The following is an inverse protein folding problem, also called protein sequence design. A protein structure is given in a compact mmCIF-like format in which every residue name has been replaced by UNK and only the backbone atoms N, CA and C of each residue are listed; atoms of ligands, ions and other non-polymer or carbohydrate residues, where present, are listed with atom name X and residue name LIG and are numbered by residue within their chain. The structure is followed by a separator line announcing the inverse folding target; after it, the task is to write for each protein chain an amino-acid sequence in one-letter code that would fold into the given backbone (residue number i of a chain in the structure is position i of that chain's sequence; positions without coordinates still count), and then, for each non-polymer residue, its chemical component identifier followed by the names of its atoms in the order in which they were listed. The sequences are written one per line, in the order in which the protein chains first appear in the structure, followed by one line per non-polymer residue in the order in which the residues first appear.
data_IF_667862937937
#
_entry.id   IF_667862937937
#
_cell.length_a   1.000
_cell.length_b   1.000
_cell.length_c   1.000
_cell.angle_alpha   90.00
_cell.angle_beta   90.00
_cell.angle_gamma   90.00
#
_symmetry.space_group_name_H-M   'P 1'
#
loop_
_entity.id
_entity.type
_entity.pdbx_description
1 polymer ?
#
# COMPACT_ATOMS: atom_id res chain seq x y z
N UNK A 1 31.47 -45.63 -21.82
CA UNK A 1 30.87 -45.57 -19.70
C UNK A 1 30.02 -44.35 -20.13
N UNK A 2 28.32 -44.36 -19.36
CA UNK A 2 27.89 -43.06 -19.88
C UNK A 2 27.83 -42.70 -18.35
N UNK A 3 28.48 -41.44 -17.43
CA UNK A 3 28.02 -40.82 -16.48
C UNK A 3 26.58 -40.29 -16.60
N UNK A 4 25.03 -40.94 -16.01
CA UNK A 4 24.37 -40.56 -15.61
C UNK A 4 24.08 -39.53 -14.78
N UNK A 5 24.50 -38.08 -14.38
CA UNK A 5 24.45 -37.44 -13.53
C UNK A 5 22.84 -37.09 -13.06
N UNK A 6 22.87 -37.86 -11.88
CA UNK A 6 21.43 -37.47 -10.94
C UNK A 6 21.80 -35.88 -10.49
N UNK A 7 21.02 -35.09 -11.77
CA UNK A 7 20.89 -33.42 -10.48
C UNK A 7 19.69 -33.46 -9.77
N UNK A 8 20.28 -33.33 -8.75
CA UNK A 8 19.04 -33.29 -7.42
C UNK A 8 18.43 -32.02 -7.63
N UNK A 9 17.17 -31.90 -8.18
CA UNK A 9 16.61 -30.60 -8.11
C UNK A 9 15.86 -30.41 -7.03
N UNK A 10 16.58 -29.05 -6.86
CA UNK A 10 16.32 -28.29 -5.44
C UNK A 10 14.83 -27.76 -5.67
N UNK A 11 13.90 -27.78 -5.51
CA UNK A 11 12.40 -27.73 -5.56
C UNK A 11 12.56 -26.58 -4.26
N UNK A 12 12.89 -25.11 -5.00
CA UNK A 12 12.77 -23.91 -3.94
C UNK A 12 11.38 -23.46 -4.00
N UNK A 13 10.81 -24.17 -2.78
CA UNK A 13 9.56 -23.72 -2.09
C UNK A 13 9.54 -21.96 -1.95
N UNK A 14 9.35 -21.48 -3.03
CA UNK A 14 9.34 -19.82 -3.25
C UNK A 14 7.74 -19.28 -2.65
N UNK A 15 8.06 -18.67 -1.46
CA UNK A 15 7.55 -17.58 -0.85
C UNK A 15 6.14 -17.09 -1.87
N UNK A 16 5.28 -17.47 -2.54
CA UNK A 16 4.16 -16.54 -3.47
C UNK A 16 3.85 -15.90 -2.70
N UNK A 17 2.70 -14.53 -3.63
CA UNK A 17 3.03 -13.19 -2.85
C UNK A 17 1.47 -13.14 -1.87
N UNK A 18 1.26 -12.86 -1.00
CA UNK A 18 0.49 -12.96 -0.24
C UNK A 18 -1.30 -12.87 -0.77
N UNK A 19 -2.19 -13.28 0.00
CA UNK A 19 -4.29 -13.24 -0.95
C UNK A 19 -3.81 -12.09 -0.68
N UNK A 20 -3.78 -11.43 0.92
CA UNK A 20 -3.99 -10.11 0.88
C UNK A 20 -3.15 -8.57 0.16
N UNK A 21 -1.92 -8.65 -0.48
CA UNK A 21 -1.66 -8.18 -1.27
C UNK A 21 -1.72 -8.15 -2.53
N UNK A 22 -2.34 -9.49 -3.19
CA UNK A 22 -3.15 -9.81 -4.35
C UNK A 22 -4.65 -8.91 -4.88
N UNK A 23 -5.24 -9.66 -3.70
CA UNK A 23 -6.61 -8.40 -3.48
C UNK A 23 -6.92 -7.04 -3.19
N UNK A 24 -5.60 -6.81 -2.43
CA UNK A 24 -5.26 -4.92 -2.38
C UNK A 24 -4.88 -4.76 -3.36
N UNK A 25 -4.35 -5.26 -4.44
CA UNK A 25 -4.30 -4.71 -5.93
C UNK A 25 -5.26 -5.35 -7.12
N UNK A 26 -6.13 -6.00 -6.71
CA UNK A 26 -7.20 -5.86 -7.49
C UNK A 26 -7.62 -4.90 -7.08
N UNK A 27 -8.54 -4.40 -5.58
CA UNK A 27 -9.10 -3.17 -5.68
C UNK A 27 -8.85 -2.30 -6.26
N UNK A 28 -7.48 -2.07 -5.43
CA UNK A 28 -7.10 -0.74 -6.72
C UNK A 28 -7.10 -0.34 -8.17
N UNK A 29 -6.64 -1.62 -8.87
CA UNK A 29 -6.79 -1.66 -10.10
C UNK A 29 -8.55 -1.49 -10.55
N UNK A 30 -9.52 -1.68 -10.06
CA UNK A 30 -10.68 -2.15 -9.98
C UNK A 30 -10.95 -0.50 -10.05
N UNK A 31 -10.19 0.23 -8.75
CA UNK A 31 -10.66 1.74 -8.56
C UNK A 31 -10.22 2.48 -9.80
N UNK A 32 -9.26 2.77 -9.79
CA UNK A 32 -8.31 3.47 -11.04
C UNK A 32 -9.27 3.08 -12.58
N UNK A 33 -9.94 1.82 -12.61
CA UNK A 33 -10.75 1.44 -13.95
C UNK A 33 -11.71 1.82 -13.80
N UNK A 34 -12.41 2.14 -13.14
CA UNK A 34 -13.62 2.86 -12.43
C UNK A 34 -13.37 4.42 -12.40
N UNK A 35 -12.32 4.80 -12.15
CA UNK A 35 -12.03 6.46 -12.28
C UNK A 35 -12.10 6.46 -13.44
N UNK A 36 -11.54 6.06 -14.24
CA UNK A 36 -11.69 5.69 -15.88
C UNK A 36 -13.02 6.24 -16.81
N UNK A 37 -14.21 5.80 -15.74
CA UNK A 37 -15.58 6.48 -16.28
C UNK A 37 -16.03 7.67 -15.30
N UNK A 38 -15.65 8.57 -14.07
CA UNK A 38 -15.76 9.48 -13.88
C UNK A 38 -15.64 10.39 -14.35
N UNK A 39 -16.22 11.18 -14.70
CA UNK A 39 -15.89 12.36 -15.18
C UNK A 39 -15.90 13.86 -14.82
N UNK A 40 -16.16 13.55 -13.19
CA UNK A 40 -15.15 14.56 -12.32
C UNK A 40 -13.74 14.16 -12.30
N UNK A 41 -13.38 13.28 -12.29
CA UNK A 41 -12.01 13.26 -12.27
C UNK A 41 -10.91 13.61 -13.42
N UNK A 42 -10.07 14.02 -13.59
CA UNK A 42 -9.65 14.56 -14.64
C UNK A 42 -8.38 13.42 -15.30
N UNK A 43 -7.96 14.07 -16.56
CA UNK A 43 -7.13 13.27 -17.25
C UNK A 43 -5.68 12.87 -16.10
N UNK A 44 -5.16 13.87 -15.60
CA UNK A 44 -4.01 13.72 -15.10
C UNK A 44 -4.32 13.00 -13.54
N UNK A 45 -5.14 13.13 -12.90
CA UNK A 45 -5.35 12.29 -12.13
C UNK A 45 -5.78 10.74 -12.06
N UNK A 46 -6.36 10.28 -13.32
CA UNK A 46 -6.35 9.35 -13.60
C UNK A 46 -5.16 8.32 -14.19
N UNK A 47 -4.16 9.04 -14.58
CA UNK A 47 -2.64 9.04 -14.84
C UNK A 47 -1.94 9.18 -13.93
N UNK A 48 -2.22 9.68 -12.54
CA UNK A 48 -1.49 9.16 -11.53
C UNK A 48 -1.79 8.20 -10.77
N UNK A 49 -3.62 7.76 -10.80
CA UNK A 49 -4.19 6.50 -10.35
C UNK A 49 -3.43 5.54 -10.71
N UNK A 50 -3.07 5.34 -12.08
CA UNK A 50 -2.54 4.29 -12.99
C UNK A 50 -1.07 4.32 -12.67
N UNK A 51 -0.32 5.59 -12.34
CA UNK A 51 1.31 5.26 -11.82
C UNK A 51 1.38 4.51 -10.55
N UNK A 52 0.09 5.04 -9.74
CA UNK A 52 0.34 4.57 -8.30
C UNK A 52 0.68 2.94 -8.42
N UNK A 53 -0.90 2.71 -8.97
CA UNK A 53 -0.84 1.30 -9.14
C UNK A 53 0.50 0.35 -9.72
N UNK A 54 0.59 0.49 -10.88
CA UNK A 54 1.92 0.00 -11.21
C UNK A 54 3.45 0.08 -10.50
N UNK A 55 3.39 1.25 -9.61
CA UNK A 55 4.42 1.45 -8.76
C UNK A 55 4.60 0.31 -7.79
N UNK A 56 3.01 0.64 -6.91
CA UNK A 56 2.87 -0.25 -5.95
C UNK A 56 2.25 -1.33 -5.52
N UNK A 57 1.39 -1.84 -6.51
CA UNK A 57 0.03 -3.02 -6.66
C UNK A 57 0.58 -3.70 -7.72
N UNK A 58 1.74 -3.84 -8.32
CA UNK A 58 1.58 -4.96 -9.61
C UNK A 58 1.99 -6.58 -8.82
N UNK A 59 2.67 -7.07 -7.84
CA UNK A 59 3.00 -7.90 -7.31
C UNK A 59 1.89 -8.74 -7.41
N UNK A 60 2.02 -9.88 -7.90
CA UNK A 60 0.85 -11.29 -8.41
C UNK A 60 0.30 -10.58 -8.98
N UNK A 61 -0.09 -9.90 -10.16
CA UNK A 61 -0.96 -8.89 -10.91
C UNK A 61 -0.50 -9.99 -12.38
N UNK A 62 -1.31 -9.86 -13.18
CA UNK A 62 -1.29 -10.62 -14.89
C UNK A 62 -0.88 -10.09 -15.36
N UNK A 63 -0.07 -10.68 -16.62
CA UNK A 63 0.82 -9.58 -17.88
C UNK A 63 0.03 -8.46 -18.57
N UNK A 64 -1.36 -9.44 -18.43
CA UNK A 64 -2.23 -8.45 -19.49
C UNK A 64 -2.93 -7.09 -18.67
N UNK A 65 -2.67 -7.37 -17.32
CA UNK A 65 -3.38 -6.31 -16.42
C UNK A 65 -2.09 -4.96 -16.55
N UNK A 66 -0.85 -5.68 -16.33
CA UNK A 66 0.37 -4.50 -16.39
C UNK A 66 0.23 -3.73 -18.08
N UNK A 67 0.14 -4.96 -18.60
CA UNK A 67 0.14 -4.32 -20.33
C UNK A 67 -1.42 -2.74 -20.40
N UNK A 68 -2.17 -3.48 -19.84
CA UNK A 68 -3.28 -2.57 -19.85
C UNK A 68 -2.97 -0.80 -19.26
N UNK A 69 -2.84 -1.00 -18.08
CA UNK A 69 -2.71 0.14 -16.91
C UNK A 69 -1.08 0.55 -17.68
N UNK A 70 -0.05 0.29 -18.46
CA UNK A 70 0.84 1.07 -18.89
C UNK A 70 0.07 1.92 -20.40
N UNK A 71 -0.45 1.13 -21.35
CA UNK A 71 -1.06 1.60 -22.37
C UNK A 71 -2.06 2.92 -22.06
N UNK A 72 -3.16 2.59 -21.09
CA UNK A 72 -4.00 3.64 -20.41
C UNK A 72 -3.14 5.05 -20.02
N UNK A 73 -2.07 4.94 -19.46
CA UNK A 73 -1.56 6.08 -19.13
C UNK A 73 -0.74 6.76 -20.54
N UNK A 74 -0.74 5.88 -21.40
CA UNK A 74 -0.16 6.89 -22.69
C UNK A 74 -1.65 7.40 -23.45
N UNK A 75 -2.49 6.69 -23.64
CA UNK A 75 -3.91 6.88 -24.35
C UNK A 75 -4.35 8.39 -23.52
N UNK A 76 -4.11 8.43 -21.56
CA UNK A 76 -4.61 9.85 -21.19
C UNK A 76 -3.76 10.34 -21.63
N UNK A 77 -2.30 10.65 -21.69
CA UNK A 77 -1.89 11.54 -22.39
C UNK A 77 -1.83 12.12 -23.52
N UNK A 78 -1.96 11.08 -24.32
CA UNK A 78 -2.66 11.63 -26.05
C UNK A 78 -4.18 11.85 -26.68
N UNK A 79 -4.52 12.06 -25.28
CA UNK A 79 -5.93 12.67 -25.14
C UNK A 79 -6.95 11.62 -25.71
N UNK A 80 -6.69 10.15 -25.81
CA UNK A 80 -7.73 9.36 -26.44
C UNK A 80 -8.39 8.66 -24.70
N UNK A 81 -9.51 8.95 -25.24
CA UNK A 81 -10.73 8.87 -24.02
C UNK A 81 -11.24 7.97 -23.84
N UNK A 82 -11.57 6.81 -25.03
CA UNK A 82 -11.87 5.62 -24.92
C UNK A 82 -11.27 5.12 -24.64
N UNK A 83 -11.78 4.06 -23.15
CA UNK A 83 -11.29 3.22 -22.40
C UNK A 83 -11.53 1.44 -23.25
N UNK A 84 -10.43 1.20 -23.26
CA UNK A 84 -10.12 -0.05 -23.75
C UNK A 84 -11.02 -1.36 -22.89
N UNK A 85 -11.65 -2.25 -23.58
CA UNK A 85 -11.92 -3.17 -22.21
C UNK A 85 -10.99 -3.93 -21.66
N UNK A 86 -11.53 -4.26 -20.15
CA UNK A 86 -10.34 -4.35 -19.57
C UNK A 86 -10.22 -6.16 -19.95
N UNK A 87 -9.20 -6.60 -19.51
CA UNK A 87 -8.55 -7.22 -20.16
C UNK A 87 -9.11 -8.82 -19.58
N UNK A 88 -9.22 -9.93 -20.34
CA UNK A 88 -10.12 -11.22 -19.52
C UNK A 88 -11.74 -11.06 -19.48
N UNK A 89 -12.18 -9.93 -19.85
CA UNK A 89 -13.90 -9.73 -19.97
C UNK A 89 -13.75 -9.94 -21.48
N UNK A 90 -15.35 -11.41 -22.16
CA UNK A 90 -15.06 -11.52 -23.31
C UNK A 90 -16.20 -10.25 -23.97
N UNK A 91 -15.28 -9.94 -25.28
CA UNK A 91 -16.18 -8.79 -25.97
C UNK A 91 -17.33 -8.51 -26.22
N UNK A 92 -18.07 -9.70 -26.50
CA UNK A 92 -19.44 -9.97 -26.62
C UNK A 92 -20.34 -8.76 -25.39
N UNK A 93 -20.14 -8.71 -24.51
CA UNK A 93 -21.45 -7.72 -23.62
C UNK A 93 -20.86 -6.91 -23.93
N UNK A 94 -20.01 -6.00 -24.69
CA UNK A 94 -20.24 -4.75 -24.54
C UNK A 94 -20.83 -3.55 -25.25
N UNK A 95 -21.89 -4.60 -26.43
CA UNK A 95 -22.72 -3.63 -26.88
C UNK A 95 -24.19 -2.87 -26.05
N UNK A 96 -23.97 -3.67 -24.69
CA UNK A 96 -25.04 -2.85 -23.99
C UNK A 96 -24.54 -1.34 -23.38
N UNK A 97 -25.46 -0.59 -23.38
CA UNK A 97 -24.91 0.42 -22.70
C UNK A 97 -25.65 0.32 -20.74
N UNK A 98 -23.82 0.54 -20.47
CA UNK A 98 -24.27 0.07 -19.05
C UNK A 98 -24.11 1.65 -18.44
N UNK A 99 -25.23 2.02 -17.89
CA UNK A 99 -25.14 2.52 -16.79
C UNK A 99 -24.89 2.47 -15.74
N UNK A 100 -23.35 2.50 -15.04
CA UNK A 100 -22.93 1.75 -14.16
C UNK A 100 -23.91 2.63 -12.50
N UNK A 101 -24.70 1.93 -12.04
CA UNK A 101 -24.84 2.40 -10.40
C UNK A 101 -24.02 2.30 -9.70
N UNK A 102 -22.92 3.28 -9.49
CA UNK A 102 -22.23 2.94 -7.88
C UNK A 102 -22.84 2.80 -6.99
N UNK A 103 -23.09 1.77 -6.31
CA UNK A 103 -23.01 1.58 -4.98
C UNK A 103 -21.52 1.82 -3.96
N UNK A 104 -21.53 2.86 -3.65
CA UNK A 104 -20.09 3.77 -2.51
C UNK A 104 -20.14 2.25 -1.96
N UNK A 105 -18.86 1.19 -2.72
CA UNK A 105 -18.27 0.59 -1.08
C UNK A 105 -17.05 1.69 -1.13
N UNK A 106 -17.04 1.89 0.17
CA UNK A 106 -15.90 2.31 0.57
C UNK A 106 -14.94 2.77 -0.13
N UNK A 107 -14.24 4.43 -0.24
CA UNK A 107 -12.79 4.17 -1.03
C UNK A 107 -11.84 3.44 -0.58
N UNK A 108 -10.75 2.54 -1.64
CA UNK A 108 -9.93 2.06 -1.49
C UNK A 108 -9.04 2.32 0.31
N UNK A 109 -9.14 1.94 0.75
CA UNK A 109 -7.67 2.79 2.09
C UNK A 109 -6.79 2.85 1.48
N UNK A 110 -6.50 3.93 1.94
CA UNK A 110 -5.57 5.40 1.18
C UNK A 110 -4.20 4.26 0.98
N UNK A 111 -3.15 4.85 -0.17
CA UNK A 111 -2.25 4.32 -0.50
C UNK A 111 -1.60 4.19 1.20
N UNK A 112 -0.67 3.18 1.24
CA UNK A 112 0.45 3.00 2.22
C UNK A 112 1.06 4.47 2.50
N UNK A 113 0.41 5.24 3.84
CA UNK A 113 0.92 6.33 3.46
C UNK A 113 2.40 6.96 4.03
N UNK A 114 3.18 7.08 3.07
CA UNK A 114 4.49 7.50 4.04
C UNK A 114 4.22 8.34 5.61
N UNK A 115 4.65 7.77 6.52
CA UNK A 115 4.17 8.12 7.89
C UNK A 115 4.42 9.28 8.28
N UNK A 116 4.72 10.19 7.80
CA UNK A 116 5.32 11.57 7.84
C UNK A 116 4.22 12.78 7.28
N UNK A 117 3.14 12.35 6.76
CA UNK A 117 2.37 13.60 6.45
C UNK A 117 1.08 13.63 6.58
N UNK A 118 0.54 12.77 7.37
CA UNK A 118 -1.11 13.23 8.07
C UNK A 118 -1.21 14.13 9.29
N UNK A 119 0.17 14.67 10.06
CA UNK A 119 -0.44 15.39 11.08
C UNK A 119 -0.56 17.45 11.32
N UNK A 120 -0.31 18.15 9.81
CA UNK A 120 -0.28 19.40 10.08
C UNK A 120 -1.70 19.83 9.66
N UNK A 121 -2.99 19.39 9.60
CA UNK A 121 -4.28 20.28 8.54
C UNK A 121 -5.37 20.13 9.83
N UNK A 122 -5.38 19.75 10.92
CA UNK A 122 -5.97 19.59 11.85
C UNK A 122 -6.48 20.57 12.57
N UNK A 123 -5.59 21.44 12.49
CA UNK A 123 -5.39 22.74 13.89
C UNK A 123 -6.27 24.32 13.15
N UNK A 124 -7.23 24.23 12.44
CA UNK A 124 -7.55 25.41 12.22
C UNK A 124 -9.32 25.67 11.78
N UNK A 125 -10.17 25.06 12.74
CA UNK A 125 -11.54 25.47 12.81
C UNK A 125 -12.23 25.81 14.35
N UNK A 126 -12.48 26.32 14.25
CA UNK A 126 -14.14 26.41 14.94
C UNK A 126 -14.61 26.23 16.47
N UNK A 127 -13.93 26.70 17.88
CA UNK A 127 -14.95 26.66 18.67
C UNK A 127 -16.57 26.74 18.83
N UNK A 128 -17.45 25.79 18.73
CA UNK A 128 -18.70 25.64 19.17
C UNK A 128 -19.38 24.96 19.79
N UNK A 129 -19.94 25.42 21.25
CA UNK A 129 -20.12 24.48 21.71
C UNK A 129 -21.64 24.11 21.62
N UNK A 130 -21.86 22.46 21.63
CA UNK A 130 -23.49 21.94 21.23
C UNK A 130 -23.16 20.42 22.31
N UNK A 131 -23.88 20.45 23.31
CA UNK A 131 -24.41 19.25 23.41
C UNK A 131 -25.01 18.27 22.98
N UNK A 132 -24.92 17.47 22.30
CA UNK A 132 -25.87 16.35 22.09
C UNK A 132 -24.84 14.65 22.79
N UNK A 133 -25.91 14.39 23.30
CA UNK A 133 -25.60 12.75 24.68
C UNK A 133 -25.35 11.91 23.02
N UNK A 134 -24.65 11.60 23.31
CA UNK A 134 -24.40 10.00 22.91
C UNK A 134 -24.95 9.01 23.18
N UNK A 135 -25.71 8.56 22.12
CA UNK A 135 -26.18 6.82 22.54
C UNK A 135 -25.10 6.00 22.78
N UNK A 136 -25.11 5.10 23.84
CA UNK A 136 -24.16 3.87 23.82
C UNK A 136 -23.71 3.02 22.43
N UNK A 137 -22.60 3.51 21.83
CA UNK A 137 -21.73 2.20 20.94
C UNK A 137 -21.13 1.30 21.28
N UNK A 138 -21.36 0.09 21.10
CA UNK A 138 -21.48 -1.34 21.39
C UNK A 138 -19.99 -1.29 21.44
N UNK A 139 -19.10 -2.30 22.30
CA UNK A 139 -17.51 -2.23 22.26
C UNK A 139 -16.93 -2.56 21.22
N UNK A 140 -16.04 -2.45 20.93
CA UNK A 140 -15.25 -3.32 19.55
C UNK A 140 -14.85 -4.21 19.94
N UNK A 141 -14.84 -5.70 18.88
CA UNK A 141 -14.74 -6.87 19.09
C UNK A 141 -12.71 -6.67 19.60
N UNK A 142 -13.11 -7.78 20.88
CA UNK A 142 -11.38 -7.63 20.74
C UNK A 142 -10.72 -8.12 19.83
N UNK A 143 -9.53 -7.71 19.59
CA UNK A 143 -8.93 -7.91 18.64
C UNK A 143 -8.10 -9.61 18.94
N UNK A 144 -8.13 -10.37 18.66
CA UNK A 144 -7.34 -11.75 18.73
C UNK A 144 -5.44 -11.57 18.78
N UNK A 145 -5.05 -11.48 19.62
CA UNK A 145 -3.67 -11.44 19.85
C UNK A 145 -3.29 -12.57 19.14
N UNK A 146 -2.21 -11.57 17.68
CA UNK A 146 -1.55 -12.53 17.15
C UNK A 146 -0.57 -13.23 17.83
N UNK A 147 -0.14 -14.94 17.52
CA UNK A 147 0.80 -15.06 18.06
C UNK A 147 2.14 -14.63 18.22
N UNK A 148 2.68 -14.07 19.43
CA UNK A 148 4.03 -13.38 19.43
C UNK A 148 4.85 -14.42 18.95
N UNK A 149 5.94 -14.20 18.21
CA UNK A 149 7.12 -15.14 17.88
C UNK A 149 7.69 -15.52 18.54
N UNK A 150 8.37 -16.71 19.45
CA UNK A 150 8.92 -16.87 20.43
C UNK A 150 9.96 -15.93 20.47
N UNK A 151 10.47 -15.39 21.46
CA UNK A 151 11.84 -14.33 21.90
C UNK A 151 12.62 -15.04 21.78
N UNK A 152 13.91 -14.74 21.34
CA UNK A 152 15.12 -15.60 21.01
C UNK A 152 15.93 -15.13 22.66
N UNK A 153 15.90 -15.87 23.37
CA UNK A 153 16.90 -15.41 25.13
C UNK A 153 17.78 -14.74 25.25
N UNK A 154 18.51 -14.70 24.29
CA UNK A 154 20.10 -13.60 24.16
C UNK A 154 20.23 -12.39 23.14
N UNK A 155 19.21 -12.13 22.40
CA UNK A 155 18.82 -10.86 21.45
C UNK A 155 19.06 -9.52 21.61
N UNK A 156 19.07 -8.89 23.17
CA UNK A 156 19.14 -8.14 23.23
C UNK A 156 20.64 -7.09 23.39
N UNK A 157 21.60 -7.88 23.31
CA UNK A 157 22.89 -7.36 23.18
C UNK A 157 23.36 -7.12 22.10
N UNK A 158 23.32 -8.12 20.65
CA UNK A 158 24.32 -8.14 19.38
C UNK A 158 23.19 -7.09 18.33
N UNK A 159 21.82 -6.49 18.91
CA UNK A 159 21.37 -5.59 18.06
C UNK A 159 21.49 -4.35 18.80
N UNK A 160 21.89 -3.65 20.25
CA UNK A 160 22.07 -2.96 20.57
C UNK A 160 23.63 -2.40 19.68
N UNK A 161 24.76 -3.33 19.58
CA UNK A 161 25.87 -2.48 18.70
C UNK A 161 25.95 -2.61 17.75
N UNK A 162 24.51 -2.68 16.98
CA UNK A 162 24.59 -2.31 15.43
C UNK A 162 23.68 -1.12 15.46
N UNK A 163 22.46 -0.99 16.48
CA UNK A 163 21.77 0.35 16.12
C UNK A 163 22.10 1.51 16.84
N UNK A 164 23.07 1.55 17.90
CA UNK A 164 23.18 2.69 18.66
C UNK A 164 24.21 3.20 17.82
N UNK A 165 25.27 2.95 17.54
CA UNK A 165 26.07 3.48 16.53
C UNK A 165 25.60 4.33 15.56
N UNK A 166 24.21 3.74 14.95
CA UNK A 166 23.67 4.65 13.88
C UNK A 166 22.82 5.70 14.56
N UNK A 167 22.11 5.35 15.73
CA UNK A 167 21.52 6.53 16.73
C UNK A 167 21.95 7.25 16.70
N UNK A 168 23.52 7.64 17.51
CA UNK A 168 24.29 8.18 17.81
C UNK A 168 24.63 9.47 16.38
N UNK A 169 24.89 8.78 15.46
CA UNK A 169 25.43 9.45 14.39
C UNK A 169 24.53 10.47 13.86
N UNK A 170 23.00 9.82 14.12
CA UNK A 170 22.17 10.96 14.00
C UNK A 170 21.40 11.98 14.55
N UNK A 171 21.79 11.55 15.57
CA UNK A 171 21.29 12.62 16.48
C UNK A 171 22.53 13.66 16.70
N UNK A 172 23.88 13.70 16.27
CA UNK A 172 24.80 14.09 16.27
C UNK A 172 25.15 15.12 15.48
N UNK A 173 24.28 15.16 14.16
CA UNK A 173 23.29 15.71 12.79
C UNK A 173 22.43 16.82 13.49
N UNK A 174 21.82 16.40 14.25
CA UNK A 174 20.46 17.52 14.91
C UNK A 174 20.64 18.55 15.87
N UNK A 175 20.54 19.74 15.20
CA UNK A 175 20.90 21.32 15.76
C UNK A 175 20.09 21.25 16.88
N UNK A 176 18.57 20.43 16.74
CA UNK A 176 17.89 20.84 18.00
C UNK A 176 17.69 19.29 18.50
N UNK A 177 17.58 19.24 20.16
CA UNK A 177 17.40 17.89 20.42
C UNK A 177 15.61 17.75 21.26
N UNK A 178 15.14 18.29 20.01
CA UNK A 178 13.70 17.99 20.64
C UNK A 178 13.29 18.25 19.73
N UNK A 179 13.96 18.45 18.26
CA UNK A 179 12.83 19.09 17.02
C UNK A 179 12.46 17.89 15.99
N UNK A 180 11.75 17.95 14.81
CA UNK A 180 11.42 16.64 14.44
C UNK A 180 12.91 15.69 13.88
N UNK A 181 13.88 16.70 13.69
CA UNK A 181 15.32 15.78 13.25
C UNK A 181 15.49 14.24 14.30
N UNK A 182 15.48 14.84 15.73
CA UNK A 182 15.36 13.68 16.91
C UNK A 182 14.41 12.87 16.33
N UNK A 183 12.84 13.49 16.43
CA UNK A 183 12.11 12.38 16.31
C UNK A 183 11.76 11.49 15.11
N UNK A 184 12.40 11.65 13.87
CA UNK A 184 12.95 10.78 12.96
C UNK A 184 14.38 9.98 13.29
N UNK A 185 15.15 9.98 13.99
CA UNK A 185 16.07 9.19 14.54
C UNK A 185 15.70 8.30 15.01
N UNK A 186 14.58 8.45 15.97
CA UNK A 186 13.74 7.98 17.35
C UNK A 186 13.28 6.74 16.44
N UNK A 187 12.60 7.36 15.25
CA UNK A 187 11.59 6.15 14.55
C UNK A 187 12.66 5.03 13.91
N UNK A 188 13.89 6.01 13.32
CA UNK A 188 14.84 4.72 12.31
C UNK A 188 15.17 3.92 13.69
N UNK A 189 15.64 4.01 14.79
CA UNK A 189 16.24 3.46 15.99
C UNK A 189 15.13 2.48 16.43
N UNK A 190 14.25 2.69 16.74
CA UNK A 190 12.74 1.92 17.05
C UNK A 190 13.03 0.58 16.06
N UNK A 191 12.90 0.94 14.80
CA UNK A 191 13.14 0.04 13.47
C UNK A 191 13.81 -0.79 13.64
N UNK A 192 15.24 -0.41 13.56
CA UNK A 192 16.21 -1.00 13.81
C UNK A 192 16.01 -2.24 14.81
N UNK A 193 15.66 -1.65 15.82
CA UNK A 193 15.43 -2.83 16.99
C UNK A 193 14.35 -3.37 17.16
N UNK A 194 13.08 -3.03 16.39
CA UNK A 194 11.74 -4.14 15.83
C UNK A 194 12.43 -5.40 15.06
N UNK A 195 13.51 -4.76 14.04
CA UNK A 195 13.97 -6.21 13.23
C UNK A 195 14.60 -7.27 13.86
N UNK A 196 15.08 -7.21 15.00
CA UNK A 196 16.09 -7.54 15.67
C UNK A 196 14.58 -9.00 16.69
N UNK A 197 13.50 -8.55 17.17
CA UNK A 197 12.60 -9.70 17.26
C UNK A 197 11.20 -10.09 16.85
#
# INVERSE_FOLDING_TARGET
MVLVAAGMAASSLGCGPSLRMVHQSNNYFEHCHGADFDVSVTPDQRGQCWSVWLDHYTLGQSPDRLVYARQRIVDIQTGQESVAPMPGMPTSQIEGSYTASYLSLGAPDPAPEDPDEAQNEAQNEGQNEGEATAPDAPAPPAAEARPRRPRAPNSDHECSEVCEPRWDACIARCDNPHGACRHTCETHHSICLAGCF
#
